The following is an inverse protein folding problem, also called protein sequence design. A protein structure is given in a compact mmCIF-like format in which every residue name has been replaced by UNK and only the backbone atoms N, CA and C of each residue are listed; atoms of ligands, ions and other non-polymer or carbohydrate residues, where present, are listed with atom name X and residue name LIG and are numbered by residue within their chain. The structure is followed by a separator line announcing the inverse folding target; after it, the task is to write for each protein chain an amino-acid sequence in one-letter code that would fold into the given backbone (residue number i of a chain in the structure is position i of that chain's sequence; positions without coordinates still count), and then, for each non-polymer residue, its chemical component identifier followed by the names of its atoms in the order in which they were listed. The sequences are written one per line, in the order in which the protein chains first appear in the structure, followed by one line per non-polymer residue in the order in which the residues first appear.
data_IF_366913662924
#
_entry.id   IF_366913662924
#
_cell.length_a   1.000
_cell.length_b   1.000
_cell.length_c   1.000
_cell.angle_alpha   90.00
_cell.angle_beta   90.00
_cell.angle_gamma   90.00
#
_symmetry.space_group_name_H-M   'P 1'
#
loop_
_entity.id
_entity.type
_entity.pdbx_description
1 polymer ?
#
# COMPACT_ATOMS: atom_id res chain seq x y z
N UNK A 1 -11.13 13.05 13.41
CA UNK A 1 -10.37 11.92 14.96
C UNK A 1 -9.89 10.72 14.40
N UNK A 2 -8.89 10.53 14.25
CA UNK A 2 -8.68 8.74 13.86
C UNK A 2 -8.29 7.97 15.17
N UNK A 3 -8.56 6.61 15.23
CA UNK A 3 -7.84 6.23 16.10
C UNK A 3 -6.72 6.03 16.07
N UNK A 4 -5.68 6.26 16.95
CA UNK A 4 -3.96 6.16 16.93
C UNK A 4 -4.01 4.19 17.23
N UNK A 5 -3.44 3.81 15.81
CA UNK A 5 -2.81 1.77 16.14
C UNK A 5 -1.52 1.83 15.48
N UNK A 6 -0.69 2.08 16.87
CA UNK A 6 0.24 1.93 16.36
C UNK A 6 1.26 0.31 15.87
N UNK A 7 1.64 0.23 14.63
CA UNK A 7 2.30 -0.91 14.65
C UNK A 7 3.46 -0.35 13.25
N UNK A 8 4.84 -1.49 13.90
CA UNK A 8 6.37 -1.70 13.22
C UNK A 8 6.47 -2.44 13.19
N UNK A 9 7.99 -2.93 12.53
CA UNK A 9 8.39 -3.12 11.01
C UNK A 9 9.22 -4.46 10.44
N UNK A 10 8.46 -5.49 9.46
CA UNK A 10 8.99 -6.07 8.42
C UNK A 10 10.22 -6.76 7.64
N UNK A 11 10.07 -7.76 7.06
CA UNK A 11 10.05 -8.88 7.18
C UNK A 11 11.45 -9.65 6.16
N UNK A 12 11.61 -11.38 6.34
CA UNK A 12 11.88 -12.04 5.30
C UNK A 12 10.94 -13.22 5.53
N UNK A 13 10.60 -14.08 4.33
CA UNK A 13 9.96 -14.82 4.08
C UNK A 13 9.96 -16.39 5.16
N UNK A 14 9.84 -16.00 6.61
CA UNK A 14 9.42 -17.62 7.40
C UNK A 14 8.44 -18.73 6.53
N UNK A 15 8.76 -19.85 6.56
CA UNK A 15 8.05 -20.54 5.78
C UNK A 15 6.95 -21.33 6.74
N UNK A 16 5.98 -21.14 6.64
CA UNK A 16 5.11 -22.37 6.97
C UNK A 16 5.69 -23.69 6.91
N UNK A 17 6.13 -24.90 8.23
CA UNK A 17 6.66 -26.13 7.96
C UNK A 17 6.23 -26.72 7.07
N UNK A 18 6.97 -28.23 6.71
CA UNK A 18 6.34 -28.76 5.28
C UNK A 18 4.87 -29.40 5.87
N UNK A 19 3.73 -29.53 4.65
CA UNK A 19 2.56 -29.62 5.13
C UNK A 19 2.18 -30.81 5.91
N UNK A 20 1.71 -30.77 7.11
CA UNK A 20 1.86 -31.69 8.23
C UNK A 20 -0.10 -32.64 8.06
N UNK A 21 0.61 -33.57 8.71
CA UNK A 21 -0.97 -34.50 9.20
C UNK A 21 -2.09 -33.92 9.68
N UNK A 22 -1.59 -32.82 11.21
CA UNK A 22 -2.31 -32.13 11.75
C UNK A 22 -2.74 -31.11 11.44
N UNK A 23 -3.43 -30.29 12.12
CA UNK A 23 -3.85 -28.89 12.53
C UNK A 23 -2.85 -28.06 12.90
N UNK A 24 -3.32 -26.58 11.65
CA UNK A 24 -2.03 -25.72 12.50
C UNK A 24 -2.84 -24.37 12.32
N UNK A 25 -3.10 -23.79 13.17
CA UNK A 25 -4.05 -22.73 13.40
C UNK A 25 -2.60 -21.49 13.52
N UNK A 26 -3.08 -20.53 12.39
CA UNK A 26 -1.81 -19.55 12.56
C UNK A 26 -2.46 -17.83 11.99
N UNK A 27 -1.95 -16.84 12.83
CA UNK A 27 -2.31 -15.62 12.09
C UNK A 27 -0.74 -14.97 11.59
N UNK A 28 -0.92 -14.08 10.63
CA UNK A 28 0.11 -13.38 10.13
C UNK A 28 -0.33 -11.85 9.62
N UNK A 29 0.65 -11.23 10.24
CA UNK A 29 0.43 -9.31 10.12
C UNK A 29 1.16 -8.48 9.46
N UNK A 30 1.11 -8.39 8.11
CA UNK A 30 2.40 -8.01 7.33
C UNK A 30 1.83 -6.16 6.77
N UNK A 31 2.44 -5.76 7.10
CA UNK A 31 2.17 -3.94 6.94
C UNK A 31 3.37 -3.18 6.73
N UNK A 32 3.40 -2.83 4.73
CA UNK A 32 4.93 -2.11 4.43
C UNK A 32 4.49 -1.08 4.53
N UNK A 33 4.87 0.18 4.83
CA UNK A 33 4.85 1.87 4.27
C UNK A 33 6.36 1.53 3.30
N UNK A 34 6.05 2.98 2.86
CA UNK A 34 7.31 3.58 2.44
C UNK A 34 6.96 5.39 1.82
N UNK A 35 7.84 5.98 1.73
CA UNK A 35 7.58 7.17 0.98
C UNK A 35 9.13 7.79 0.72
N UNK A 36 8.59 8.40 -0.30
CA UNK A 36 9.91 8.88 -1.24
C UNK A 36 10.32 10.31 -0.59
N UNK A 37 9.34 11.17 -0.27
CA UNK A 37 9.70 12.68 -0.16
C UNK A 37 9.81 13.06 0.81
N UNK A 38 8.98 12.62 2.19
CA UNK A 38 8.92 13.07 3.28
C UNK A 38 8.82 11.78 4.59
N UNK A 39 9.11 11.97 5.31
CA UNK A 39 9.43 10.41 6.75
C UNK A 39 8.00 10.32 6.75
N UNK A 40 7.35 9.32 6.94
CA UNK A 40 6.09 8.33 7.54
C UNK A 40 5.53 9.60 8.30
N UNK A 41 6.06 9.75 9.20
CA UNK A 41 5.15 10.52 10.34
C UNK A 41 4.81 11.80 9.56
N UNK A 42 5.86 13.06 9.12
CA UNK A 42 5.22 13.53 8.32
C UNK A 42 4.73 13.68 7.04
N UNK A 43 4.32 12.67 6.65
CA UNK A 43 3.55 12.33 5.07
C UNK A 43 1.66 12.27 5.96
N UNK A 44 1.92 11.49 7.18
CA UNK A 44 0.41 11.63 8.30
C UNK A 44 -0.22 12.32 8.44
N UNK A 45 0.95 13.66 9.03
CA UNK A 45 0.54 14.67 9.97
C UNK A 45 1.13 15.77 8.68
N UNK A 46 1.92 16.87 8.79
CA UNK A 46 1.69 18.47 9.02
C UNK A 46 2.90 18.72 7.70
N UNK A 47 3.82 17.21 7.32
CA UNK A 47 4.99 17.10 6.42
C UNK A 47 5.91 17.84 6.32
N UNK A 48 5.98 18.11 8.15
CA UNK A 48 7.07 18.85 8.16
C UNK A 48 8.53 18.32 8.75
N UNK A 49 9.07 18.21 7.44
CA UNK A 49 10.44 17.39 7.36
C UNK A 49 11.11 18.37 6.48
N UNK A 50 12.29 17.52 6.10
CA UNK A 50 13.23 17.56 4.81
C UNK A 50 12.17 17.45 3.64
N UNK A 51 12.63 17.68 2.74
CA UNK A 51 11.49 17.61 1.35
C UNK A 51 13.00 16.81 0.64
N UNK A 52 13.04 15.42 -0.01
CA UNK A 52 13.72 14.47 -0.73
C UNK A 52 12.63 14.62 -2.15
N UNK A 53 13.58 14.41 -3.19
CA UNK A 53 12.95 13.53 -4.34
C UNK A 53 12.04 12.81 -4.45
N UNK A 54 10.75 12.09 -4.88
CA UNK A 54 10.39 11.17 -5.01
C UNK A 54 8.75 11.57 -5.61
N UNK A 55 8.66 10.40 -6.30
CA UNK A 55 6.53 10.78 -6.97
C UNK A 55 5.75 9.49 -6.50
N UNK A 56 6.86 9.20 -5.57
CA UNK A 56 5.41 8.09 -4.64
C UNK A 56 5.45 7.84 -3.17
N UNK A 57 4.10 7.57 -2.69
CA UNK A 57 4.29 7.14 -1.61
C UNK A 57 3.29 5.81 -1.32
N UNK A 58 3.51 4.90 -0.27
CA UNK A 58 2.21 3.41 -0.54
C UNK A 58 2.63 3.05 1.20
N UNK A 59 1.70 2.29 1.28
CA UNK A 59 1.64 1.32 2.32
C UNK A 59 0.41 -0.13 1.99
N UNK A 60 1.01 -0.99 2.03
CA UNK A 60 0.22 -2.69 2.17
C UNK A 60 0.22 -3.13 3.58
N UNK A 61 -1.08 -3.18 4.04
CA UNK A 61 -1.36 -3.91 5.19
C UNK A 61 -2.33 -4.70 4.93
N UNK A 62 -1.73 -6.12 5.27
CA UNK A 62 -2.63 -7.67 5.32
C UNK A 62 -2.35 -8.21 6.66
N UNK A 63 -3.86 -8.37 7.09
CA UNK A 63 -3.84 -9.51 8.31
C UNK A 63 -4.46 -10.47 7.43
N UNK A 64 -3.76 -11.74 8.13
CA UNK A 64 -4.48 -13.25 7.72
C UNK A 64 -4.80 -14.26 9.04
N UNK A 65 -5.65 -14.55 9.12
CA UNK A 65 -5.37 -15.51 10.20
C UNK A 65 -6.36 -16.74 9.83
N UNK A 66 -6.31 -17.91 10.08
CA UNK A 66 -6.68 -19.24 9.75
C UNK A 66 -6.23 -20.44 10.04
N UNK A 67 -6.23 -21.47 9.04
CA UNK A 67 -6.18 -22.82 9.45
C UNK A 67 -5.62 -23.53 8.19
N UNK A 68 -4.45 -24.55 8.37
CA UNK A 68 -3.79 -25.20 7.63
C UNK A 68 -4.39 -27.01 8.01
N UNK A 69 -4.88 -27.53 6.95
CA UNK A 69 -4.49 -28.87 6.84
C UNK A 69 -4.30 -29.64 5.64
N UNK A 70 -3.68 -30.75 5.94
CA UNK A 70 -3.06 -31.95 4.70
C UNK A 70 -2.82 -30.96 3.67
N UNK A 71 -2.16 -29.54 3.55
CA UNK A 71 -2.21 -29.03 2.31
C UNK A 71 -2.96 -27.78 2.11
N UNK A 72 -4.20 -27.70 2.37
CA UNK A 72 -5.44 -26.98 2.55
C UNK A 72 -5.30 -26.00 3.39
N UNK A 73 -5.49 -24.64 2.96
CA UNK A 73 -5.57 -23.32 3.88
C UNK A 73 -6.91 -22.96 3.49
N UNK A 74 -7.63 -22.29 4.63
CA UNK A 74 -8.59 -21.47 4.84
C UNK A 74 -8.38 -20.20 5.84
N UNK A 75 -8.64 -19.31 5.65
CA UNK A 75 -8.26 -17.77 6.14
C UNK A 75 -8.93 -16.84 6.12
N UNK A 76 -9.21 -16.20 7.22
CA UNK A 76 -10.14 -14.48 6.93
C UNK A 76 -8.81 -13.84 6.75
N UNK A 77 -9.04 -12.68 5.74
CA UNK A 77 -7.81 -11.78 5.10
C UNK A 77 -8.58 -10.49 5.86
N UNK A 78 -7.83 -9.47 6.22
CA UNK A 78 -7.88 -8.56 6.11
C UNK A 78 -6.91 -6.87 5.12
N UNK A 79 -7.34 -6.12 4.75
CA UNK A 79 -6.34 -5.50 3.84
C UNK A 79 -6.74 -4.33 3.79
N UNK A 80 -5.81 -3.61 3.86
CA UNK A 80 -5.45 -1.58 3.86
C UNK A 80 -4.13 -2.14 2.65
N UNK A 81 -4.38 -1.10 1.41
CA UNK A 81 -3.96 -0.99 0.37
C UNK A 81 -4.18 0.47 0.20
N UNK A 82 -2.91 1.64 0.14
CA UNK A 82 -2.85 2.92 -0.05
C UNK A 82 -1.89 3.28 -1.07
N UNK A 83 -1.68 3.95 -2.05
CA UNK A 83 -0.83 4.38 -3.05
C UNK A 83 -1.08 5.81 -3.16
N UNK A 84 -0.45 6.53 -2.85
CA UNK A 84 -0.13 8.10 -3.47
C UNK A 84 0.87 8.23 -4.38
N UNK A 85 0.84 8.58 -5.75
CA UNK A 85 1.03 9.27 -7.02
C UNK A 85 1.29 10.44 -6.99
N UNK A 86 2.56 11.40 -7.16
CA UNK A 86 2.34 12.80 -7.35
C UNK A 86 3.73 12.97 -7.90
N UNK A 87 3.82 14.05 -9.05
CA UNK A 87 5.38 14.58 -9.08
C UNK A 87 5.83 15.19 -8.54
N UNK A 88 7.21 15.77 -8.63
CA UNK A 88 7.96 16.58 -7.42
C UNK A 88 7.36 18.25 -7.43
N UNK A 89 6.69 18.57 -8.37
CA UNK A 89 5.98 20.03 -8.45
C UNK A 89 5.19 19.67 -7.14
N UNK A 90 4.19 18.94 -7.19
CA UNK A 90 3.29 18.60 -6.32
C UNK A 90 3.84 18.51 -4.51
N UNK A 91 4.83 17.94 -4.50
CA UNK A 91 5.20 16.98 -3.58
C UNK A 91 6.37 18.41 -2.86
N UNK A 92 6.55 19.62 -3.66
CA UNK A 92 7.38 20.73 -3.48
C UNK A 92 6.35 22.03 -3.25
N UNK A 93 5.56 22.11 -3.97
CA UNK A 93 4.45 23.18 -3.20
C UNK A 93 3.43 23.24 -1.92
N UNK A 94 2.86 21.52 -1.85
CA UNK A 94 2.46 21.22 -0.80
C UNK A 94 3.28 21.21 0.24
N UNK A 95 4.47 20.84 0.28
CA UNK A 95 5.73 20.98 1.20
C UNK A 95 5.92 22.39 1.71
N UNK A 96 5.99 23.76 0.78
CA UNK A 96 6.28 24.63 0.63
C UNK A 96 4.94 25.25 1.92
N UNK A 97 4.06 24.94 1.31
CA UNK A 97 2.32 25.43 1.89
C UNK A 97 2.39 25.24 3.32
N UNK A 98 2.64 23.80 3.56
CA UNK A 98 2.71 23.28 4.94
C UNK A 98 3.81 23.82 6.15
N UNK A 99 5.14 24.38 5.48
CA UNK A 99 5.88 24.71 6.24
C UNK A 99 5.96 26.43 6.26
N UNK A 100 5.02 27.40 5.54
CA UNK A 100 4.85 28.66 5.49
C UNK A 100 6.16 29.35 4.70
N UNK A 101 7.07 28.37 3.89
CA UNK A 101 8.15 28.54 2.55
C UNK A 101 7.56 29.44 1.89
N UNK A 102 7.68 31.05 1.60
CA UNK A 102 7.63 31.80 0.16
C UNK A 102 7.65 31.02 -0.90
N UNK A 103 6.43 31.53 -1.72
CA UNK A 103 6.70 30.45 -3.31
C UNK A 103 6.76 31.54 -4.22
N UNK A 104 8.05 31.48 -4.84
CA UNK A 104 8.61 32.13 -5.87
C UNK A 104 7.18 32.61 -7.20
N UNK A 105 6.65 33.97 -6.90
CA UNK A 105 5.66 34.27 -7.48
C UNK A 105 5.69 34.59 -9.12
N UNK A 106 6.98 33.67 -9.66
CA UNK A 106 7.17 33.59 -11.28
C UNK A 106 7.25 32.18 -11.61
N UNK A 107 6.94 31.29 -10.47
CA UNK A 107 7.15 29.87 -10.44
C UNK A 107 5.79 29.35 -11.06
N UNK A 108 5.44 28.51 -12.45
CA UNK A 108 4.99 27.70 -12.97
C UNK A 108 4.37 26.46 -12.30
N UNK A 109 3.64 26.52 -11.98
CA UNK A 109 3.65 24.66 -11.04
C UNK A 109 2.33 23.93 -12.12
N UNK A 110 2.91 22.65 -12.29
CA UNK A 110 2.15 21.55 -12.98
C UNK A 110 2.07 20.68 -11.90
N UNK A 111 0.90 20.33 -11.22
CA UNK A 111 0.31 19.68 -10.05
C UNK A 111 -0.08 18.34 -10.10
N UNK A 112 -0.13 17.10 -10.00
CA UNK A 112 -0.37 15.29 -10.14
C UNK A 112 -0.50 14.62 -8.77
N UNK A 113 -2.11 14.19 -8.60
CA UNK A 113 -2.22 13.97 -7.36
C UNK A 113 -3.14 12.60 -7.55
N UNK A 114 -2.49 11.46 -7.70
CA UNK A 114 -3.35 9.90 -8.49
C UNK A 114 -3.34 8.98 -7.01
N UNK A 115 -4.39 9.26 -6.28
CA UNK A 115 -4.51 8.52 -4.82
C UNK A 115 -4.90 6.92 -5.61
N UNK A 116 -4.75 6.01 -5.23
CA UNK A 116 -5.41 4.81 -5.28
C UNK A 116 -5.17 4.18 -3.93
N UNK A 117 -6.74 4.22 -3.40
CA UNK A 117 -6.29 3.09 -2.15
C UNK A 117 -7.71 2.17 -2.39
N UNK A 118 -7.55 1.15 -1.48
CA UNK A 118 -8.79 0.31 -1.14
C UNK A 118 -8.72 -0.17 0.39
N UNK A 119 -9.61 -0.69 1.05
CA UNK A 119 -9.46 -0.99 2.35
C UNK A 119 -10.72 -2.40 2.11
N UNK A 120 -10.52 -3.62 2.19
CA UNK A 120 -11.31 -4.85 2.18
C UNK A 120 -10.92 -5.89 3.08
N UNK A 121 -12.28 -6.54 2.98
CA UNK A 121 -11.91 -7.96 3.97
C UNK A 121 -12.38 -9.21 2.67
N UNK A 122 -11.30 -10.11 3.10
CA UNK A 122 -11.32 -11.38 2.82
C UNK A 122 -11.75 -12.35 2.89
N UNK A 123 -12.33 -13.46 2.18
CA UNK A 123 -11.99 -15.26 2.45
C UNK A 123 -11.01 -15.73 1.62
N UNK A 124 -10.37 -16.66 2.34
CA UNK A 124 -9.39 -17.15 1.24
C UNK A 124 -9.31 -18.55 1.49
N UNK A 125 -9.01 -19.12 0.11
CA UNK A 125 -9.18 -20.82 -0.01
C UNK A 125 -7.95 -20.87 -0.56
N UNK A 126 -6.62 -21.58 -0.03
CA UNK A 126 -5.61 -22.07 -0.79
C UNK A 126 -5.47 -23.63 -0.68
N UNK A 127 -4.48 -23.94 -1.30
CA UNK A 127 -3.84 -25.37 -1.95
C UNK A 127 -2.32 -25.59 -1.57
N UNK A 128 -1.85 -26.61 -1.10
CA UNK A 128 -0.05 -26.35 -1.73
C UNK A 128 -0.27 -28.00 -2.36
N UNK A 129 0.52 -27.89 -3.02
CA UNK A 129 1.35 -28.70 -4.05
C UNK A 129 2.70 -29.51 -3.65
N UNK A 130 2.51 -30.48 -3.55
CA UNK A 130 3.89 -31.11 -3.17
C UNK A 130 4.45 -31.69 -4.94
N UNK A 131 4.94 -30.82 -5.50
CA UNK A 131 5.26 -31.16 -7.07
C UNK A 131 6.19 -32.38 -7.19
N UNK A 132 7.27 -31.80 -6.59
CA UNK A 132 8.38 -33.07 -6.36
C UNK A 132 9.00 -33.03 -4.72
N UNK A 133 9.80 -33.93 -4.47
CA UNK A 133 10.24 -33.91 -2.92
C UNK A 133 11.09 -32.69 -2.68
N UNK A 134 11.62 -31.74 -3.87
CA UNK A 134 12.14 -30.33 -3.58
C UNK A 134 11.37 -29.55 -4.24
N UNK A 135 10.45 -29.17 -4.70
CA UNK A 135 9.59 -28.16 -5.09
C UNK A 135 8.60 -28.14 -4.78
N UNK A 136 7.68 -27.27 -4.09
CA UNK A 136 6.23 -26.94 -3.75
C UNK A 136 5.51 -25.83 -4.47
N UNK A 137 4.49 -25.76 -4.58
CA UNK A 137 3.80 -24.55 -4.92
C UNK A 137 2.36 -24.35 -3.74
N UNK A 138 2.14 -22.98 -3.15
CA UNK A 138 0.78 -22.75 -2.78
C UNK A 138 0.33 -21.74 -3.88
N UNK A 139 -0.93 -22.21 -4.15
CA UNK A 139 -1.90 -21.20 -4.79
C UNK A 139 -3.31 -20.83 -4.32
N UNK A 140 -3.45 -19.26 -3.27
CA UNK A 140 -4.42 -19.13 -2.94
C UNK A 140 -5.43 -18.67 -4.08
N UNK A 141 -6.72 -18.26 -3.80
CA UNK A 141 -7.73 -17.09 -4.44
C UNK A 141 -8.58 -16.44 -2.89
N UNK A 142 -8.35 -15.07 -3.03
CA UNK A 142 -9.08 -14.54 -2.01
C UNK A 142 -10.54 -14.46 -2.54
N UNK A 143 -11.84 -14.39 -2.01
CA UNK A 143 -13.15 -13.74 -2.28
C UNK A 143 -12.99 -12.35 -1.43
N UNK A 144 -13.21 -11.25 -1.59
CA UNK A 144 -12.86 -9.72 -1.08
C UNK A 144 -14.17 -9.02 -1.34
N UNK A 145 -14.34 -8.38 -0.35
CA UNK A 145 -15.40 -7.27 -0.19
C UNK A 145 -14.58 -6.01 0.29
N UNK A 146 -15.06 -4.86 -0.80
CA UNK A 146 -14.32 -3.68 -0.95
C UNK A 146 -15.39 -2.70 0.48
N UNK A 147 -14.62 -1.95 0.80
CA UNK A 147 -15.46 -1.02 2.28
C UNK A 147 -15.21 -0.03 1.94
N UNK A 148 -13.44 0.75 1.52
CA UNK A 148 -13.96 2.01 1.33
C UNK A 148 -12.80 1.95 -0.11
N UNK A 149 -13.02 2.73 -0.81
CA UNK A 149 -12.57 3.47 -2.08
C UNK A 149 -12.55 4.92 -2.16
N UNK A 150 -10.97 4.74 -2.66
CA UNK A 150 -10.42 5.76 -3.53
C UNK A 150 -9.37 5.68 -4.24
N UNK A 151 -10.06 6.41 -5.67
CA UNK A 151 -9.26 5.94 -6.86
C UNK A 151 -9.36 6.96 -8.16
N UNK A 152 -8.50 7.43 -8.36
CA UNK A 152 -8.10 8.53 -9.62
C UNK A 152 -6.96 9.89 -9.45
N UNK A 153 -7.32 10.71 -10.16
CA UNK A 153 -6.41 11.51 -10.53
C UNK A 153 -7.57 13.35 -10.13
N UNK A 154 -6.28 13.99 -10.18
CA UNK A 154 -6.69 15.65 -9.98
C UNK A 154 -5.05 16.45 -10.99
N UNK A 155 -5.13 17.36 -11.72
CA UNK A 155 -4.25 17.32 -12.45
C UNK A 155 -4.31 18.95 -12.28
N UNK A 156 -3.59 19.92 -11.68
CA UNK A 156 -3.55 21.46 -11.67
C UNK A 156 -2.68 22.05 -12.24
N UNK A 157 -2.73 23.04 -13.33
CA UNK A 157 -1.79 24.22 -13.44
C UNK A 157 -2.19 25.59 -13.46
N UNK A 158 -1.45 25.92 -12.50
CA UNK A 158 -1.20 27.05 -11.64
C UNK A 158 -0.32 28.21 -11.95
N UNK A 159 -0.53 29.49 -12.77
CA UNK A 159 0.72 30.63 -12.99
C UNK A 159 0.01 31.38 -11.94
N UNK A 160 1.40 32.18 -11.58
CA UNK A 160 1.24 33.82 -11.00
C UNK A 160 1.06 33.61 -9.11
N UNK A 161 1.15 34.59 -8.98
CA UNK A 161 2.25 34.72 -7.13
C UNK A 161 1.05 33.73 -6.18
N UNK A 162 2.03 33.24 -5.13
CA UNK A 162 1.06 32.96 -4.01
C UNK A 162 -0.15 31.59 -3.92
N UNK A 163 -0.60 31.01 -3.23
CA UNK A 163 -2.27 30.32 -3.40
C UNK A 163 -3.19 30.72 -2.24
N UNK A 164 -2.75 32.76 -2.67
CA UNK A 164 -3.14 33.38 -2.40
C UNK A 164 -4.55 33.96 -2.93
N UNK A 165 -5.46 34.16 -2.85
CA UNK A 165 -6.82 34.79 -3.85
C UNK A 165 -6.45 36.22 -4.95
N UNK A 166 -5.73 36.91 -4.13
CA UNK A 166 -5.08 38.04 -4.25
C UNK A 166 -4.55 38.21 -5.81
N UNK A 167 -3.72 36.99 -5.67
CA UNK A 167 -2.39 36.96 -6.15
C UNK A 167 -2.56 36.04 -7.28
N UNK A 168 -3.22 35.31 -7.81
CA UNK A 168 -3.54 34.24 -8.44
C UNK A 168 -3.55 34.45 -9.95
N UNK A 169 -2.48 34.46 -11.05
CA UNK A 169 -3.28 34.66 -12.25
C UNK A 169 -3.96 34.13 -13.07
N UNK A 170 -3.19 32.66 -12.76
CA UNK A 170 -4.12 31.53 -13.92
C UNK A 170 -4.34 30.22 -13.08
N UNK A 171 -5.30 29.91 -12.47
CA UNK A 171 -5.51 28.08 -12.54
C UNK A 171 -6.43 27.18 -13.44
N UNK A 172 -6.01 26.19 -13.42
CA UNK A 172 -7.00 25.13 -14.64
C UNK A 172 -6.54 23.79 -13.80
N UNK A 173 -7.81 23.36 -13.19
CA UNK A 173 -7.58 21.94 -12.80
C UNK A 173 -8.80 20.74 -13.54
N UNK A 174 -8.26 19.53 -13.45
CA UNK A 174 -9.24 18.65 -14.06
C UNK A 174 -9.17 17.78 -12.44
N UNK A 175 -10.34 17.14 -12.73
CA UNK A 175 -10.68 16.20 -11.25
C UNK A 175 -11.73 14.91 -12.11
N UNK A 176 -10.65 13.72 -11.70
CA UNK A 176 -11.39 12.73 -11.98
C UNK A 176 -11.63 11.83 -10.96
N UNK A 177 -12.22 11.53 -9.83
CA UNK A 177 -12.11 10.72 -8.98
C UNK A 177 -13.42 10.09 -8.41
N UNK A 178 -13.15 8.55 -7.89
CA UNK A 178 -14.27 7.79 -7.47
C UNK A 178 -13.97 7.33 -5.47
N UNK A 179 -14.75 7.41 -4.63
CA UNK A 179 -14.07 7.33 -3.32
C UNK A 179 -15.69 6.62 -2.79
N UNK A 180 -15.06 6.69 -1.50
CA UNK A 180 -16.44 6.18 0.13
C UNK A 180 -16.45 7.40 0.51
N UNK A 181 -15.89 8.29 0.75
CA UNK A 181 -16.00 9.98 1.20
C UNK A 181 -15.92 10.85 0.57
N UNK A 182 -16.10 11.90 0.06
CA UNK A 182 -16.12 13.55 -0.61
C UNK A 182 -14.14 14.06 -0.18
N UNK A 183 -13.33 14.35 -1.05
CA UNK A 183 -11.72 14.67 -0.83
C UNK A 183 -11.80 16.24 -0.76
N UNK A 184 -12.78 16.67 -1.26
CA UNK A 184 -12.43 18.41 -2.13
C UNK A 184 -13.96 19.15 -1.95
N UNK A 185 -14.20 18.99 -0.43
CA UNK A 185 -15.14 19.57 -0.08
C UNK A 185 -16.35 19.91 -0.62
N UNK A 186 -16.82 18.54 -1.26
CA UNK A 186 -18.40 18.71 -2.33
C UNK A 186 -19.36 18.34 -1.44
N UNK A 187 -19.23 17.69 -0.13
CA UNK A 187 -20.63 18.04 1.00
C UNK A 187 -20.78 19.25 1.59
N UNK A 188 -19.80 20.30 1.43
CA UNK A 188 -20.12 21.94 1.61
C UNK A 188 -21.19 22.51 0.29
N UNK A 189 -20.36 22.44 -0.52
CA UNK A 189 -20.75 23.66 -1.43
C UNK A 189 -21.44 23.12 -2.61
N UNK A 190 -22.20 22.31 -2.92
CA UNK A 190 -22.78 21.35 -4.10
C UNK A 190 -23.83 20.96 -3.88
N UNK A 191 -24.87 21.72 -4.46
CA UNK A 191 -26.26 20.69 -4.65
C UNK A 191 -26.41 19.71 -5.69
N UNK A 192 -26.56 18.64 -5.29
CA UNK A 192 -26.69 17.30 -6.34
C UNK A 192 -28.16 17.60 -6.84
N UNK A 193 -28.62 16.58 -7.76
CA UNK A 193 -29.87 16.46 -8.40
C UNK A 193 -29.85 14.88 -8.54
N UNK A 194 -30.44 14.22 -7.32
CA UNK A 194 -30.45 12.39 -7.65
C UNK A 194 -31.68 12.08 -8.00
N UNK A 195 -31.38 11.72 -9.43
CA UNK A 195 -32.40 11.00 -10.50
C UNK A 195 -33.03 9.65 -9.63
N UNK A 196 -32.61 9.40 -8.96
CA UNK A 196 -33.75 8.51 -8.10
C UNK A 196 -34.74 8.47 -6.96
N UNK A 197 -34.51 9.96 -6.40
CA UNK A 197 -35.49 10.36 -5.77
C UNK A 197 -36.45 11.50 -6.34
N UNK A 198 -35.68 12.29 -7.73
CA UNK A 198 -35.68 13.42 -8.16
C UNK A 198 -35.66 14.62 -7.64
N UNK A 199 -35.07 14.57 -6.50
CA UNK A 199 -34.68 15.91 -5.91
C UNK A 199 -33.24 16.28 -6.01
N UNK A 200 -33.75 17.47 -5.19
CA UNK A 200 -32.03 18.44 -5.24
C UNK A 200 -31.97 18.17 -3.55
N UNK A 201 -30.64 18.01 -3.35
CA UNK A 201 -30.14 17.59 -1.60
C UNK A 201 -28.35 17.96 -1.85
N UNK A 202 -28.00 17.71 -0.62
CA UNK A 202 -26.59 18.09 -0.21
C UNK A 202 -25.76 16.89 -0.90
N UNK A 203 -24.53 17.10 -1.47
CA UNK A 203 -23.44 15.74 -2.23
C UNK A 203 -23.25 14.97 -0.90
N UNK A 204 -24.03 14.14 -0.30
CA UNK A 204 -23.49 13.01 0.69
C UNK A 204 -23.68 11.64 0.64
N UNK A 205 -22.25 10.95 -0.74
CA UNK A 205 -22.97 9.54 -0.98
C UNK A 205 -23.14 8.50 -0.11
N UNK A 206 -23.08 7.37 0.03
CA UNK A 206 -23.13 6.51 1.05
C UNK A 206 -22.05 5.54 0.81
N UNK A 207 -21.48 5.04 1.30
CA UNK A 207 -20.24 4.17 1.14
C UNK A 207 -20.51 3.42 0.06
N UNK A 208 -19.79 3.29 -0.54
CA UNK A 208 -20.13 1.84 -2.16
C UNK A 208 -19.66 0.62 -1.62
N UNK A 209 -20.30 -0.16 -1.95
CA UNK A 209 -19.47 -1.92 -1.40
C UNK A 209 -18.90 -2.47 -2.78
N UNK A 210 -18.18 -3.36 -2.93
CA UNK A 210 -17.31 -4.10 -3.92
C UNK A 210 -17.45 -5.23 -3.29
N UNK A 211 -17.38 -6.02 -4.52
CA UNK A 211 -17.02 -7.73 -4.83
C UNK A 211 -16.08 -7.85 -5.53
N UNK A 212 -14.93 -8.66 -5.39
CA UNK A 212 -13.70 -8.93 -5.77
C UNK A 212 -13.05 -10.10 -5.63
N UNK A 213 -11.56 -10.40 -6.51
CA UNK A 213 -11.35 -11.57 -6.44
C UNK A 213 -10.03 -11.31 -6.41
N UNK A 214 -8.41 -11.57 -5.29
CA UNK A 214 -7.45 -11.60 -5.54
C UNK A 214 -6.91 -13.57 -6.10
N UNK A 215 -5.66 -13.61 -6.37
CA UNK A 215 -5.01 -14.55 -6.32
C UNK A 215 -3.44 -14.62 -5.67
N UNK A 216 -2.64 -15.27 -5.07
CA UNK A 216 -1.69 -15.57 -4.69
C UNK A 216 -0.92 -16.70 -5.23
N UNK A 217 0.62 -16.62 -5.93
CA UNK A 217 1.26 -18.04 -5.44
C UNK A 217 2.43 -17.54 -5.10
N UNK A 218 2.79 -18.71 -4.34
CA UNK A 218 3.62 -19.12 -3.33
C UNK A 218 4.82 -20.54 -4.35
N UNK A 219 6.09 -20.43 -5.10
CA UNK A 219 6.52 -21.14 -4.80
C UNK A 219 7.77 -21.36 -3.92
N UNK A 220 8.19 -22.98 -4.17
CA UNK A 220 9.56 -22.88 -3.07
C UNK A 220 10.19 -24.02 -3.60
N UNK A 221 11.26 -23.88 -3.72
CA UNK A 221 12.54 -24.64 -4.58
C UNK A 221 13.76 -24.67 -3.78
N UNK A 222 13.95 -26.12 -3.37
CA UNK A 222 15.43 -26.08 -2.41
C UNK A 222 16.28 -27.34 -3.94
N UNK A 223 16.95 -25.96 -4.34
CA UNK A 223 18.02 -26.67 -5.67
C UNK A 223 19.28 -27.41 -5.14
N UNK A 224 19.31 -27.41 -3.73
CA UNK A 224 20.34 -28.54 -3.97
C UNK A 224 20.25 -28.29 -2.08
N UNK A 225 21.62 -28.74 -1.08
CA UNK A 225 21.37 -29.16 0.20
C UNK A 225 21.63 -27.54 0.49
N UNK A 226 22.39 -26.83 0.28
CA UNK A 226 22.54 -25.49 0.43
C UNK A 226 21.80 -24.38 -0.16
N UNK A 227 21.22 -24.03 -1.61
CA UNK A 227 20.68 -23.57 -1.88
C UNK A 227 18.97 -23.75 -1.48
N UNK A 228 18.54 -22.82 -1.16
CA UNK A 228 16.95 -22.93 -1.40
C UNK A 228 16.44 -21.61 -1.88
N UNK A 229 15.77 -21.41 -2.93
CA UNK A 229 14.60 -20.32 -3.59
C UNK A 229 13.12 -20.11 -3.35
N UNK A 230 12.67 -19.14 -3.13
CA UNK A 230 11.27 -19.03 -3.10
C UNK A 230 10.93 -17.72 -4.05
N UNK A 231 9.84 -17.89 -4.18
CA UNK A 231 8.94 -16.66 -4.98
C UNK A 231 7.34 -16.86 -4.47
N UNK A 232 7.58 -15.38 -4.33
CA UNK A 232 6.00 -15.57 -3.93
C UNK A 232 5.34 -14.26 -4.86
N UNK A 233 4.42 -14.21 -5.37
CA UNK A 233 3.65 -12.98 -5.91
C UNK A 233 2.23 -13.26 -5.05
N UNK A 234 1.93 -11.70 -4.69
CA UNK A 234 0.50 -11.45 -4.20
C UNK A 234 0.20 -10.47 -5.15
N UNK A 235 -1.37 -11.17 -5.13
CA UNK A 235 -2.08 -10.22 -6.43
C UNK A 235 -2.06 -10.21 -7.80
N UNK A 236 -1.15 -11.69 -8.24
CA UNK A 236 -0.95 -11.92 -9.50
C UNK A 236 -2.41 -11.65 -10.31
N UNK A 237 -3.53 -12.01 -10.01
CA UNK A 237 -4.61 -11.26 -10.17
C UNK A 237 -5.29 -10.33 -9.15
N UNK A 238 -5.98 -9.05 -9.56
CA UNK A 238 -6.56 -8.73 -8.01
C UNK A 238 -7.51 -7.73 -8.97
N UNK A 239 -8.75 -7.90 -8.62
CA UNK A 239 -9.80 -7.15 -9.24
C UNK A 239 -11.26 -6.56 -8.03
N UNK A 240 -11.54 -5.33 -7.79
CA UNK A 240 -12.68 -5.20 -7.10
C UNK A 240 -13.72 -4.65 -7.80
N UNK A 241 -15.09 -4.82 -8.34
CA UNK A 241 -16.08 -4.02 -8.57
C UNK A 241 -16.55 -3.64 -7.86
N UNK A 242 -17.41 -1.59 -7.99
CA UNK A 242 -17.90 -1.14 -7.31
C UNK A 242 -18.68 -0.85 -8.22
N UNK A 243 -19.97 -1.47 -7.44
CA UNK A 243 -21.34 -1.46 -8.02
C UNK A 243 -22.20 0.34 -6.91
N UNK A 244 -22.31 1.14 -8.02
CA UNK A 244 -23.11 2.42 -7.60
C UNK A 244 -21.36 3.48 -6.68
N UNK A 245 -20.10 3.19 -7.71
CA UNK A 245 -19.30 3.93 -6.63
C UNK A 245 -19.46 5.74 -7.35
N UNK A 246 -19.33 6.42 -6.01
CA UNK A 246 -19.21 8.00 -5.88
C UNK A 246 -18.70 8.26 -6.95
N UNK A 247 -18.45 9.47 -8.04
CA UNK A 247 -17.29 10.19 -8.23
C UNK A 247 -17.48 11.60 -8.30
N UNK A 248 -16.30 12.12 -8.39
CA UNK A 248 -16.29 13.76 -8.99
C UNK A 248 -15.46 13.82 -10.63
N UNK A 249 -15.98 14.49 -11.17
CA UNK A 249 -15.72 14.86 -12.13
C UNK A 249 -15.81 16.83 -12.75
N UNK A 250 -14.63 17.06 -12.40
CA UNK A 250 -14.61 18.65 -12.74
C UNK A 250 -13.50 19.14 -13.52
N UNK A 251 -14.00 20.33 -14.64
CA UNK A 251 -12.68 21.01 -15.00
C UNK A 251 -13.39 22.38 -13.85
N UNK A 252 -12.19 22.85 -13.59
CA UNK A 252 -12.01 23.92 -13.34
C UNK A 252 -11.02 25.19 -13.64
N UNK A 253 -11.55 26.41 -14.15
CA UNK A 253 -10.84 27.37 -15.26
C UNK A 253 -10.93 28.86 -14.77
N UNK A 254 -9.98 29.68 -14.33
CA UNK A 254 -9.91 30.73 -13.98
C UNK A 254 -8.66 31.73 -14.32
N UNK A 255 -9.24 32.70 -15.16
CA UNK A 255 -8.35 33.45 -15.52
C UNK A 255 -8.96 35.31 -15.56
N UNK A 256 -8.52 35.64 -14.74
CA UNK A 256 -9.03 37.20 -14.89
C UNK A 256 -8.63 38.33 -15.81
N UNK A 257 -7.68 37.68 -16.63
CA UNK A 257 -7.45 38.47 -18.05
C UNK A 257 -8.62 38.97 -18.55
N UNK A 258 -8.95 37.66 -18.67
CA UNK A 258 -10.74 37.27 -19.53
C UNK A 258 -11.70 37.42 -18.97
N UNK A 259 -11.61 37.72 -17.23
CA UNK A 259 -12.67 38.18 -16.63
C UNK A 259 -13.58 36.79 -16.37
N UNK A 260 -13.19 35.58 -16.53
CA UNK A 260 -13.82 34.14 -16.06
C UNK A 260 -14.55 33.77 -14.81
N UNK A 261 -15.63 34.56 -14.27
CA UNK A 261 -16.02 33.63 -13.17
C UNK A 261 -15.59 32.19 -12.89
N UNK A 262 -15.22 31.43 -12.00
CA UNK A 262 -15.00 30.29 -11.57
C UNK A 262 -15.94 29.60 -12.13
N UNK A 263 -15.70 28.74 -13.62
CA UNK A 263 -16.73 27.98 -14.15
C UNK A 263 -16.80 26.87 -13.76
N UNK A 264 -17.49 25.99 -13.03
CA UNK A 264 -17.46 24.53 -12.57
C UNK A 264 -18.24 24.12 -13.64
N UNK A 265 -17.38 23.06 -14.45
CA UNK A 265 -18.04 22.51 -15.82
C UNK A 265 -18.18 20.68 -15.18
N UNK A 266 -18.60 20.63 -13.67
CA UNK A 266 -18.11 19.54 -13.13
C UNK A 266 -19.54 18.34 -13.09
N UNK A 267 -19.63 17.28 -13.04
CA UNK A 267 -20.86 16.26 -12.69
C UNK A 267 -20.23 15.36 -11.42
N UNK A 268 -21.26 15.75 -10.49
CA UNK A 268 -21.42 14.55 -9.31
C UNK A 268 -21.92 13.07 -10.05
N UNK A 269 -22.06 12.07 -9.31
CA UNK A 269 -23.12 10.76 -9.39
C UNK A 269 -22.30 9.58 -9.33
N UNK A 270 -23.00 8.34 -9.73
CA UNK A 270 -22.83 7.24 -9.30
C UNK A 270 -22.27 6.40 -10.73
N UNK A 271 -21.53 5.46 -10.43
CA UNK A 271 -21.50 4.45 -11.55
C UNK A 271 -20.76 3.27 -11.08
N UNK A 272 -20.84 2.23 -12.39
CA UNK A 272 -19.76 0.76 -12.07
C UNK A 272 -18.41 0.90 -12.22
N UNK A 273 -17.73 0.78 -10.95
CA UNK A 273 -16.55 1.23 -11.35
C UNK A 273 -14.78 -0.03 -10.63
N UNK A 274 -14.14 -0.27 -11.26
CA UNK A 274 -13.36 -1.57 -11.41
C UNK A 274 -12.00 -1.11 -10.94
N UNK A 275 -11.54 -1.31 -9.51
CA UNK A 275 -10.27 -1.02 -9.23
C UNK A 275 -9.19 -2.11 -9.18
N UNK A 276 -8.33 -2.23 -9.52
CA UNK A 276 -7.20 -3.58 -9.66
C UNK A 276 -5.93 -2.55 -9.19
N UNK A 277 -5.10 -3.55 -8.52
CA UNK A 277 -3.70 -3.20 -7.95
C UNK A 277 -2.33 -4.24 -8.59
N UNK A 278 -1.28 -3.82 -8.65
CA UNK A 278 -0.21 -4.19 -9.42
C UNK A 278 0.34 -5.21 -8.64
N UNK A 279 0.33 -6.76 -8.95
CA UNK A 279 0.90 -7.90 -8.41
C UNK A 279 2.69 -7.31 -7.55
N UNK A 280 2.97 -7.48 -6.27
CA UNK A 280 3.92 -7.68 -5.12
C UNK A 280 4.33 -8.77 -5.90
N UNK A 281 5.71 -8.86 -5.91
CA UNK A 281 6.62 -9.90 -6.12
C UNK A 281 7.56 -9.80 -4.97
N UNK A 282 7.92 -10.85 -4.38
CA UNK A 282 8.77 -11.58 -3.45
C UNK A 282 9.80 -12.55 -4.03
N UNK A 283 11.24 -12.53 -4.22
CA UNK A 283 11.88 -13.76 -4.54
C UNK A 283 13.73 -13.47 -3.55
N UNK A 284 13.40 -14.47 -2.54
CA UNK A 284 14.62 -14.76 -1.66
C UNK A 284 15.30 -15.99 -2.20
N UNK A 285 16.67 -15.71 -2.32
CA UNK A 285 17.81 -16.62 -2.73
C UNK A 285 18.65 -16.92 -1.26
N UNK A 286 18.55 -18.32 -0.47
CA UNK A 286 19.20 -18.42 0.41
C UNK A 286 20.31 -19.64 0.04
N UNK A 287 21.47 -18.83 0.82
CA UNK A 287 22.82 -19.91 0.90
C UNK A 287 22.96 -20.40 2.31
N UNK A 288 22.87 -21.77 2.65
CA UNK A 288 23.01 -21.95 3.90
C UNK A 288 25.04 -22.40 4.08
N UNK A 289 25.69 -21.75 4.80
CA UNK A 289 27.05 -22.00 4.65
C UNK A 289 27.30 -23.08 5.69
N UNK A 290 26.40 -23.37 6.33
CA UNK A 290 27.07 -24.64 7.41
C UNK A 290 25.32 -24.53 8.23
N UNK A 291 25.23 -25.50 9.16
CA UNK A 291 24.01 -25.81 9.80
C UNK A 291 23.66 -24.81 10.81
N UNK A 292 24.44 -23.70 11.21
CA UNK A 292 24.40 -22.67 11.52
C UNK A 292 24.38 -21.18 11.59
N UNK A 293 24.62 -20.92 9.86
CA UNK A 293 24.79 -19.53 9.23
C UNK A 293 25.01 -19.87 8.07
N UNK A 294 24.50 -18.83 7.28
CA UNK A 294 23.86 -18.82 6.20
C UNK A 294 23.22 -17.33 5.84
N UNK A 295 23.21 -16.89 4.71
CA UNK A 295 22.52 -16.01 3.85
C UNK A 295 21.60 -15.64 3.00
N UNK A 296 20.86 -14.63 2.56
CA UNK A 296 19.87 -14.33 1.70
C UNK A 296 20.21 -13.08 0.91
N UNK A 297 19.62 -12.98 -0.85
CA UNK A 297 19.39 -11.97 -1.03
C UNK A 297 17.68 -12.41 -1.39
N UNK A 298 17.39 -11.20 -1.37
CA UNK A 298 16.12 -11.12 -1.54
C UNK A 298 15.66 -9.99 -2.47
N UNK A 299 14.59 -9.98 -3.22
CA UNK A 299 14.16 -8.74 -3.70
C UNK A 299 12.61 -8.38 -3.93
N UNK A 300 11.74 -7.34 -3.27
CA UNK A 300 10.85 -7.18 -3.28
C UNK A 300 10.56 -6.23 -4.26
N UNK A 301 9.36 -6.24 -5.04
CA UNK A 301 8.80 -5.47 -5.62
C UNK A 301 7.05 -5.04 -5.59
N UNK A 302 7.00 -3.74 -5.66
CA UNK A 302 5.76 -2.77 -5.06
C UNK A 302 5.52 -2.02 -5.98
N UNK A 303 4.50 -1.75 -7.01
CA UNK A 303 4.23 0.11 -7.38
C UNK A 303 5.37 0.10 -8.12
N UNK A 304 6.11 -0.22 -9.17
CA UNK A 304 7.52 0.09 -9.88
C UNK A 304 8.52 0.22 -9.15
N UNK A 305 9.01 0.36 -7.47
CA UNK A 305 9.67 0.28 -7.24
C UNK A 305 10.38 -1.20 -6.97
N UNK A 306 11.48 -1.47 -6.78
CA UNK A 306 12.23 -2.76 -6.44
C UNK A 306 13.25 -2.53 -5.08
N UNK A 307 13.13 -3.15 -4.15
CA UNK A 307 13.85 -3.12 -2.95
C UNK A 307 14.95 -4.35 -3.03
N UNK A 308 15.82 -4.11 -2.89
CA UNK A 308 17.19 -5.54 -3.09
C UNK A 308 17.72 -5.41 -1.37
N UNK A 309 17.35 -6.38 -1.13
CA UNK A 309 17.82 -6.08 0.73
C UNK A 309 18.95 -7.88 0.42
N UNK A 310 20.07 -8.08 0.97
CA UNK A 310 21.09 -8.51 1.84
C UNK A 310 21.41 -8.65 2.96
N UNK A 311 21.09 -10.08 3.63
CA UNK A 311 21.04 -10.48 4.84
C UNK A 311 22.21 -11.98 5.01
N UNK A 312 22.76 -11.79 6.77
CA UNK A 312 23.25 -12.73 7.07
C UNK A 312 22.00 -13.34 8.56
N UNK A 313 22.28 -14.76 7.98
CA UNK A 313 21.27 -15.29 9.72
C UNK A 313 22.20 -16.47 9.93
N UNK A 314 21.68 -16.85 11.20
CA UNK A 314 22.59 -17.58 12.25
C UNK A 314 21.44 -18.30 13.17
N UNK A 315 21.86 -19.64 13.35
CA UNK A 315 20.70 -20.43 14.36
C UNK A 315 21.37 -20.65 15.36
N UNK A 316 20.83 -19.81 16.39
CA UNK A 316 20.68 -19.80 17.63
C UNK A 316 19.97 -21.23 18.48
N UNK A 317 20.00 -21.91 19.07
CA UNK A 317 18.56 -23.14 19.65
C UNK A 317 18.16 -23.18 18.89
N UNK A 318 16.74 -22.91 19.38
CA UNK A 318 15.38 -23.04 18.51
C UNK A 318 15.02 -21.79 17.28
N UNK A 319 15.84 -20.85 17.63
CA UNK A 319 15.61 -19.36 16.32
C UNK A 319 16.66 -19.31 15.63
N UNK A 320 16.01 -18.76 14.49
CA UNK A 320 16.92 -17.87 13.57
C UNK A 320 17.01 -16.44 13.68
N UNK A 321 18.27 -16.15 13.81
CA UNK A 321 18.23 -14.77 14.01
C UNK A 321 18.53 -14.36 12.23
N UNK A 322 18.30 -13.04 12.16
CA UNK A 322 18.90 -12.41 10.43
C UNK A 322 19.22 -11.04 10.92
N UNK A 323 20.13 -10.11 10.15
CA UNK A 323 20.23 -8.98 9.98
C UNK A 323 20.16 -8.88 8.49
N UNK A 324 19.44 -7.63 7.98
CA UNK A 324 19.40 -7.59 6.85
C UNK A 324 19.77 -5.75 6.31
N UNK A 325 19.96 -5.52 5.28
CA UNK A 325 19.97 -4.55 4.84
C UNK A 325 19.28 -4.13 3.25
N UNK A 326 18.72 -3.59 3.10
CA UNK A 326 18.18 -3.07 2.04
C UNK A 326 18.48 -1.68 1.19
N UNK A 327 18.98 -1.54 -0.02
CA UNK A 327 19.73 -0.88 -0.60
C UNK A 327 18.58 0.80 -1.50
N UNK A 328 17.67 0.35 -1.75
CA UNK A 328 16.52 1.21 -2.38
C UNK A 328 16.10 1.81 -0.74
N UNK A 329 15.78 1.60 0.02
CA UNK A 329 15.30 1.55 1.69
C UNK A 329 16.48 3.11 2.09
N UNK A 330 17.93 2.03 1.86
CA UNK A 330 18.39 2.10 2.74
C UNK A 330 18.59 1.80 4.40
N UNK A 331 17.56 0.48 4.89
CA UNK A 331 16.66 0.64 5.91
C UNK A 331 17.53 -0.82 6.12
N UNK A 332 17.77 -1.14 7.82
CA UNK A 332 18.63 -2.27 8.27
C UNK A 332 17.04 -2.39 9.28
N UNK A 333 17.81 -3.98 8.85
CA UNK A 333 16.91 -5.20 9.47
C UNK A 333 16.78 -6.14 10.24
N UNK A 334 15.94 -6.50 11.36
CA UNK A 334 16.19 -7.57 12.05
C UNK A 334 15.01 -8.36 12.53
N UNK A 335 15.58 -9.84 12.25
CA UNK A 335 14.68 -10.84 11.99
C UNK A 335 14.86 -12.12 12.65
N UNK A 336 13.83 -12.32 13.43
CA UNK A 336 13.72 -13.83 14.83
C UNK A 336 12.38 -14.83 14.14
N UNK A 337 13.05 -16.24 13.77
CA UNK A 337 12.28 -16.92 12.97
C UNK A 337 11.86 -18.31 14.04
N UNK A 338 11.08 -18.74 14.89
CA UNK A 338 10.94 -20.11 15.05
C UNK A 338 10.18 -20.87 14.53
N UNK A 339 9.61 -21.70 15.32
CA UNK A 339 8.60 -22.73 14.85
C UNK A 339 7.30 -22.58 14.77
N UNK A 340 7.29 -21.41 15.89
CA UNK A 340 5.80 -20.62 16.39
C UNK A 340 5.86 -19.62 16.12
N UNK A 341 6.57 -18.85 16.26
CA UNK A 341 7.08 -16.99 16.22
C UNK A 341 7.71 -16.74 14.69
N UNK A 342 6.96 -15.70 14.04
CA UNK A 342 7.98 -15.22 12.84
C UNK A 342 7.56 -13.67 13.73
N UNK A 343 8.81 -12.93 13.77
CA UNK A 343 9.08 -11.60 13.93
C UNK A 343 10.05 -10.69 13.30
N UNK A 344 9.71 -9.86 12.40
CA UNK A 344 10.73 -9.02 12.00
C UNK A 344 10.25 -7.59 11.75
N UNK A 345 11.51 -6.96 11.97
CA UNK A 345 11.70 -5.39 11.88
C UNK A 345 12.71 -4.84 10.75
N UNK A 346 12.62 -3.94 10.56
CA UNK A 346 13.17 -2.99 9.20
C UNK A 346 13.00 -1.55 9.01
N UNK A 347 13.86 -0.68 8.91
CA UNK A 347 13.67 1.04 8.82
C UNK A 347 14.90 1.26 8.26
N UNK A 348 15.08 2.39 7.52
CA UNK A 348 16.00 3.58 7.74
C UNK A 348 16.18 3.93 8.81
N UNK A 349 15.45 4.37 9.64
CA UNK A 349 15.37 4.59 11.26
C UNK A 349 15.07 3.95 12.34
N UNK A 350 15.59 3.15 12.61
CA UNK A 350 15.41 2.68 13.75
C UNK A 350 15.48 3.28 15.27
N UNK A 351 16.42 4.23 15.09
CA UNK A 351 16.17 4.96 16.82
C UNK A 351 15.09 6.16 17.00
N UNK A 352 14.95 6.43 15.39
CA UNK A 352 13.70 7.57 15.54
C UNK A 352 12.68 7.24 14.37
N UNK A 353 11.24 6.81 15.05
CA UNK A 353 10.68 5.81 13.81
C UNK A 353 10.00 7.56 12.97
N UNK A 354 9.54 8.43 14.02
CA UNK A 354 8.91 9.86 13.20
C UNK A 354 9.84 10.15 11.87
N UNK A 355 11.38 9.57 11.87
CA UNK A 355 12.35 10.12 10.98
C UNK A 355 12.20 8.95 9.65
N UNK A 356 11.37 7.79 9.99
CA UNK A 356 11.82 6.91 9.20
C UNK A 356 11.01 7.08 7.69
N UNK A 357 11.78 6.95 6.70
CA UNK A 357 10.81 6.99 5.15
C UNK A 357 10.74 5.67 4.94
N UNK A 358 11.18 4.64 5.30
CA UNK A 358 10.63 2.84 5.89
C UNK A 358 10.90 2.62 6.72
N UNK A 359 9.05 1.88 6.70
CA UNK A 359 8.92 1.48 7.98
C UNK A 359 7.47 0.64 7.51
N UNK A 360 7.84 -1.20 7.85
CA UNK A 360 6.35 -1.65 7.95
C UNK A 360 6.78 -3.01 7.89
N UNK A 361 5.64 -3.80 8.75
CA UNK A 361 5.48 -5.06 9.19
C UNK A 361 5.46 -6.53 8.75
N UNK A 362 6.01 -7.13 9.77
CA UNK A 362 5.97 -9.15 10.06
C UNK A 362 5.54 -9.42 11.33
N UNK A 363 4.50 -9.97 11.92
CA UNK A 363 4.63 -10.80 13.04
C UNK A 363 3.31 -11.87 12.53
N UNK A 364 4.10 -13.28 12.51
CA UNK A 364 3.48 -14.54 12.64
C UNK A 364 3.71 -15.49 13.69
N UNK A 365 2.12 -15.67 13.69
CA UNK A 365 1.92 -17.35 15.00
C UNK A 365 1.40 -18.38 13.73
N UNK A 366 2.28 -19.17 14.58
CA UNK A 366 2.30 -21.14 14.25
C UNK A 366 1.75 -21.48 15.34
N UNK A 367 0.65 -22.39 15.71
CA UNK A 367 0.07 -23.26 16.39
C UNK A 367 -0.22 -24.57 15.74
N UNK A 368 0.86 -25.38 15.65
CA UNK A 368 0.13 -26.70 15.25
C UNK A 368 -0.36 -27.45 16.61
N UNK A 369 -1.52 -27.80 16.41
CA UNK A 369 -2.36 -29.01 17.49
C UNK A 369 -2.04 -30.38 16.92
N UNK A 370 -2.40 -31.32 17.37
CA UNK A 370 -1.92 -32.81 17.44
C UNK A 370 -3.41 -33.52 16.76
#
# INVERSE_FOLDING_TARGET
MIPILIFTALSTLSFPPPARETWELYSDSTAFIYSEPVSVDALLNDWNDTLESGDIAFTHNRFEAGARYKGFRIAKVLRYDYILRFNQQTATAYHQDQNDIDIDPETDFNLLLAPQHARSNGLLIGYRWKIRSNFQIDIAVTRLEGIQLLDGEVTVSVSGADFDEENLDRANANVNYHYSEPKLSEEDDRIFYDQSSQTFGEWNPAEPKGQGWSSDVLAHWKINRHFNATLWIEDLYHKIDWDNAPFTRDIYQYDPEVHILPTFEGRLGFEKFSQSFSARQHLNIQYDYSNRWGSEVSLYKANGITFPRISVYCHWLWTQWQVSYDTKAKATGIALHNKYLTFDVLSDNLKDHKKAHTIGLRVGLHIPFL
#
